data_IF_508142355083
#
_entry.id   IF_508142355083
#
_cell.length_a   1.000
_cell.length_b   1.000
_cell.length_c   1.000
_cell.angle_alpha   90.00
_cell.angle_beta   90.00
_cell.angle_gamma   90.00
#
_symmetry.space_group_name_H-M   'P 1'
#
loop_
_entity.id
_entity.type
_entity.pdbx_description
1 polymer ?
#
# COMPACT_ATOMS: atom_id res chain seq x y z
N UNK A 1 5.89 10.55 -20.62
CA UNK A 1 4.74 9.99 -21.13
C UNK A 1 4.20 11.16 -22.52
N UNK A 2 3.52 10.49 -23.39
CA UNK A 2 3.02 10.91 -24.62
C UNK A 2 2.02 11.98 -24.50
N UNK A 3 2.14 13.24 -25.22
CA UNK A 3 1.64 14.54 -25.52
C UNK A 3 -0.20 13.70 -25.39
N UNK A 4 -0.61 12.16 -26.30
CA UNK A 4 -1.60 11.96 -26.25
C UNK A 4 -2.43 11.77 -24.91
N UNK A 5 -1.63 10.77 -23.96
CA UNK A 5 -2.17 10.51 -23.07
C UNK A 5 -2.58 11.77 -21.89
N UNK A 6 -1.73 12.51 -21.89
CA UNK A 6 -1.94 13.84 -21.16
C UNK A 6 -3.01 14.53 -21.68
N UNK A 7 -3.39 14.56 -22.73
CA UNK A 7 -4.31 15.25 -23.40
C UNK A 7 -5.98 14.60 -23.15
N UNK A 8 -5.78 13.18 -22.88
CA UNK A 8 -6.98 12.04 -22.83
C UNK A 8 -6.87 12.30 -21.54
N UNK A 9 -5.97 12.35 -20.39
CA UNK A 9 -6.50 12.94 -18.53
C UNK A 9 -7.26 13.83 -18.48
N UNK A 10 -6.59 15.23 -19.25
CA UNK A 10 -7.14 16.55 -18.82
C UNK A 10 -8.86 16.23 -19.11
N UNK A 11 -8.99 15.85 -20.08
CA UNK A 11 -10.89 15.81 -20.51
C UNK A 11 -11.37 14.61 -19.34
N UNK A 12 -10.60 13.94 -19.64
CA UNK A 12 -11.34 12.84 -18.05
C UNK A 12 -11.35 13.76 -16.81
N UNK A 13 -10.45 14.48 -16.86
CA UNK A 13 -10.80 15.55 -15.16
C UNK A 13 -12.02 16.47 -15.26
N UNK A 14 -11.75 16.77 -16.47
CA UNK A 14 -12.55 18.17 -16.68
C UNK A 14 -14.18 17.93 -17.22
N UNK A 15 -14.22 16.26 -17.43
CA UNK A 15 -16.33 16.06 -17.35
C UNK A 15 -16.47 14.88 -17.27
N UNK A 16 -17.31 14.96 -16.04
CA UNK A 16 -18.17 13.46 -15.69
C UNK A 16 -18.66 12.33 -16.73
N UNK A 17 -18.75 12.57 -17.71
CA UNK A 17 -19.39 12.43 -19.00
C UNK A 17 -18.70 11.68 -18.95
N UNK A 18 -17.54 10.94 -19.23
CA UNK A 18 -16.38 9.71 -18.72
C UNK A 18 -16.42 8.83 -18.00
N UNK A 19 -16.32 9.43 -17.03
CA UNK A 19 -17.27 8.38 -15.65
C UNK A 19 -18.50 7.55 -16.62
N UNK A 20 -19.29 8.23 -16.33
CA UNK A 20 -21.10 7.72 -16.99
C UNK A 20 -20.70 6.54 -17.85
N UNK A 21 -20.46 7.37 -18.87
CA UNK A 21 -19.93 6.06 -20.28
C UNK A 21 -19.34 4.67 -20.06
N UNK A 22 -18.02 5.09 -19.11
CA UNK A 22 -17.33 4.47 -18.52
C UNK A 22 -18.84 3.21 -17.78
N UNK A 23 -19.36 3.85 -16.84
CA UNK A 23 -20.67 2.83 -16.26
C UNK A 23 -21.59 2.59 -17.12
N UNK A 24 -22.11 3.00 -17.83
CA UNK A 24 -22.80 2.36 -18.88
C UNK A 24 -22.32 1.23 -19.83
N UNK A 25 -21.76 1.79 -20.29
CA UNK A 25 -20.37 0.23 -20.88
C UNK A 25 -20.34 -0.56 -20.43
N UNK A 26 -19.71 -0.60 -18.93
CA UNK A 26 -19.85 -1.52 -18.37
C UNK A 26 -21.13 -2.50 -17.23
N UNK A 27 -21.91 -1.87 -17.77
CA UNK A 27 -23.47 -2.07 -17.28
C UNK A 27 -23.88 -3.18 -18.86
N UNK A 28 -23.97 -2.93 -19.82
CA UNK A 28 -24.06 -3.38 -20.90
C UNK A 28 -22.94 -4.73 -21.25
N UNK A 29 -21.52 -4.28 -20.67
CA UNK A 29 -20.51 -5.31 -20.50
C UNK A 29 -21.21 -6.86 -19.82
N UNK A 30 -21.55 -6.17 -18.61
CA UNK A 30 -22.06 -7.58 -17.92
C UNK A 30 -23.75 -7.88 -18.41
N UNK A 31 -24.51 -7.21 -18.71
CA UNK A 31 -25.93 -7.56 -19.60
C UNK A 31 -25.61 -9.19 -20.42
N UNK A 32 -24.11 -8.68 -21.13
CA UNK A 32 -23.47 -9.60 -22.33
C UNK A 32 -23.25 -10.58 -21.76
N UNK A 33 -22.27 -10.14 -20.76
CA UNK A 33 -21.79 -11.72 -19.81
C UNK A 33 -22.89 -12.58 -18.88
N UNK A 34 -24.00 -12.22 -18.90
CA UNK A 34 -24.85 -12.58 -18.00
C UNK A 34 -25.70 -13.19 -18.80
N UNK A 35 -26.23 -12.61 -20.07
CA UNK A 35 -26.79 -13.28 -21.06
C UNK A 35 -26.21 -14.71 -21.54
N UNK A 36 -24.86 -14.54 -21.81
CA UNK A 36 -23.99 -15.79 -22.18
C UNK A 36 -24.05 -16.89 -21.13
N UNK A 37 -23.84 -16.75 -19.43
CA UNK A 37 -24.25 -17.22 -19.01
C UNK A 37 -26.12 -17.94 -18.66
N UNK A 38 -26.69 -17.47 -19.44
CA UNK A 38 -28.01 -17.83 -18.92
C UNK A 38 -28.66 -16.99 -17.65
N UNK A 39 -27.88 -15.76 -17.24
CA UNK A 39 -28.78 -15.06 -16.56
C UNK A 39 -28.28 -15.94 -14.97
N UNK A 40 -27.67 -16.83 -15.08
CA UNK A 40 -26.58 -17.62 -13.81
C UNK A 40 -25.20 -16.69 -13.12
N UNK A 41 -25.90 -15.58 -12.19
CA UNK A 41 -24.33 -15.00 -11.22
C UNK A 41 -23.22 -16.33 -10.93
N UNK A 42 -23.77 -17.28 -10.54
CA UNK A 42 -22.86 -18.28 -9.65
C UNK A 42 -21.66 -18.75 -10.62
N UNK A 43 -22.30 -19.34 -12.11
CA UNK A 43 -20.93 -19.61 -13.48
C UNK A 43 -19.96 -18.68 -13.46
N UNK A 44 -20.80 -17.36 -13.79
CA UNK A 44 -19.99 -16.19 -13.92
C UNK A 44 -18.90 -15.98 -12.53
N UNK A 45 -18.75 -16.03 -11.20
CA UNK A 45 -18.25 -16.21 -10.05
C UNK A 45 -17.14 -17.23 -9.80
N UNK A 46 -17.81 -18.46 -10.38
CA UNK A 46 -16.54 -19.64 -10.37
C UNK A 46 -16.04 -19.96 -11.73
N UNK A 47 -15.87 -19.06 -12.49
CA UNK A 47 -15.56 -19.40 -14.05
C UNK A 47 -13.72 -19.04 -13.38
N UNK A 48 -12.98 -19.92 -13.94
CA UNK A 48 -11.90 -19.75 -14.43
C UNK A 48 -10.40 -18.54 -14.49
N UNK A 49 -10.82 -17.81 -15.32
CA UNK A 49 -10.44 -16.38 -15.71
C UNK A 49 -10.87 -15.37 -14.47
N UNK A 50 -12.14 -15.64 -13.91
CA UNK A 50 -12.36 -14.64 -12.14
C UNK A 50 -10.98 -15.43 -11.15
N UNK A 51 -11.14 -16.97 -11.13
CA UNK A 51 -9.85 -17.15 -10.33
C UNK A 51 -8.97 -17.01 -10.37
N UNK A 52 -8.26 -16.46 -11.39
CA UNK A 52 -6.76 -16.32 -12.15
C UNK A 52 -7.00 -14.64 -11.80
N UNK A 53 -7.57 -13.96 -11.98
CA UNK A 53 -7.77 -12.46 -12.25
C UNK A 53 -7.54 -12.32 -10.63
N UNK A 54 -8.59 -12.73 -9.49
CA UNK A 54 -8.21 -12.82 -8.30
C UNK A 54 -7.08 -13.05 -7.91
N UNK A 55 -6.54 -14.17 -8.01
CA UNK A 55 -5.12 -14.87 -7.70
C UNK A 55 -3.93 -14.00 -7.48
N UNK A 56 -4.50 -13.27 -8.87
CA UNK A 56 -3.07 -12.22 -9.29
C UNK A 56 -3.24 -10.91 -8.56
N UNK A 57 -4.47 -10.29 -7.98
CA UNK A 57 -4.47 -9.80 -7.34
C UNK A 57 -4.49 -9.92 -5.90
N UNK A 58 -4.63 -10.70 -5.11
CA UNK A 58 -4.83 -11.51 -3.94
C UNK A 58 -3.19 -11.53 -3.56
N UNK A 59 -2.25 -12.20 -4.73
CA UNK A 59 -0.80 -11.77 -4.49
C UNK A 59 -0.58 -10.78 -4.56
N UNK A 60 -0.71 -9.50 -5.47
CA UNK A 60 -0.22 -8.18 -5.30
C UNK A 60 -0.95 -7.19 -3.77
N UNK A 61 -1.54 -7.81 -3.44
CA UNK A 61 -2.58 -7.02 -2.48
C UNK A 61 -1.58 -7.75 -0.85
N UNK A 62 -1.48 -8.68 -1.29
CA UNK A 62 -0.30 -9.56 -0.02
C UNK A 62 0.98 -8.88 0.40
N UNK A 63 1.60 -9.02 -1.08
CA UNK A 63 3.18 -8.37 -0.94
C UNK A 63 3.30 -6.92 -0.78
N UNK A 64 1.94 -6.34 -0.92
CA UNK A 64 2.16 -4.97 -0.59
C UNK A 64 1.12 -4.21 0.98
N UNK A 65 0.69 -5.77 1.89
CA UNK A 65 0.74 -5.59 2.75
C UNK A 65 2.25 -5.83 3.56
N UNK A 66 3.15 -6.83 3.22
CA UNK A 66 4.23 -7.20 3.41
C UNK A 66 4.87 -5.39 3.71
N UNK A 67 5.15 -5.21 2.74
CA UNK A 67 5.72 -3.22 2.72
C UNK A 67 5.09 -2.76 3.97
N UNK A 68 3.54 -2.53 3.97
CA UNK A 68 2.94 -2.41 5.17
C UNK A 68 3.56 -1.99 6.64
N UNK A 69 3.62 -3.71 6.70
CA UNK A 69 4.76 -3.66 8.11
C UNK A 69 5.96 -2.30 8.61
N UNK A 70 6.78 -2.25 7.61
CA UNK A 70 8.28 -1.60 7.51
C UNK A 70 7.37 -0.04 8.28
N UNK A 71 6.36 0.03 7.41
CA UNK A 71 5.89 2.12 7.39
C UNK A 71 5.37 2.03 9.03
N UNK A 72 4.70 0.61 9.69
CA UNK A 72 4.35 0.59 10.48
C UNK A 72 5.27 1.01 11.95
N UNK A 73 6.68 -0.42 11.10
CA UNK A 73 7.37 -0.34 11.96
C UNK A 73 7.97 1.50 12.67
N UNK A 74 8.56 2.18 11.20
CA UNK A 74 8.98 2.70 10.96
C UNK A 74 8.28 4.20 12.45
N UNK A 75 7.13 3.97 11.92
CA UNK A 75 5.86 4.77 12.90
C UNK A 75 6.09 4.64 14.25
N UNK A 76 6.19 3.35 14.73
CA UNK A 76 6.48 3.06 16.50
C UNK A 76 7.22 3.34 16.64
N UNK A 77 8.72 2.78 15.78
CA UNK A 77 10.06 3.64 16.24
C UNK A 77 9.96 5.41 16.23
N UNK A 78 9.28 5.70 15.33
CA UNK A 78 9.44 7.21 15.65
C UNK A 78 8.68 7.71 16.90
N UNK A 79 7.44 7.40 17.57
CA UNK A 79 6.48 7.21 18.41
C UNK A 79 7.32 7.41 19.81
N UNK A 80 7.76 5.88 19.61
CA UNK A 80 8.54 5.21 20.72
C UNK A 80 9.82 5.85 21.55
N UNK A 81 10.96 6.91 20.55
CA UNK A 81 11.74 7.55 20.22
C UNK A 81 10.92 8.71 21.00
N UNK A 82 9.87 9.50 20.58
CA UNK A 82 9.54 10.72 20.65
C UNK A 82 8.88 10.63 22.59
N UNK A 83 8.53 9.62 22.75
CA UNK A 83 8.04 9.33 23.99
C UNK A 83 9.20 8.92 25.15
N UNK A 84 10.28 8.49 24.77
CA UNK A 84 11.46 8.08 25.50
C UNK A 84 12.20 9.28 25.34
N UNK A 85 12.42 10.11 24.60
CA UNK A 85 13.21 11.34 24.52
C UNK A 85 14.20 12.07 25.82
N UNK A 86 13.10 12.81 26.70
CA UNK A 86 13.49 12.98 27.84
C UNK A 86 14.79 12.14 28.58
N UNK A 87 14.21 10.74 28.71
CA UNK A 87 14.66 9.44 29.53
C UNK A 87 16.09 9.26 29.28
N UNK A 88 16.20 9.58 27.39
CA UNK A 88 17.79 9.21 27.01
C UNK A 88 18.46 9.96 26.72
N UNK A 89 18.05 11.34 27.04
CA UNK A 89 19.15 13.01 26.75
C UNK A 89 20.14 12.45 27.94
N UNK A 90 21.23 12.82 26.94
CA UNK A 90 22.69 12.56 27.95
C UNK A 90 23.76 11.52 28.21
N UNK A 91 22.51 10.65 28.00
CA UNK A 91 23.25 9.11 28.86
C UNK A 91 22.87 8.35 26.70
N UNK A 92 24.24 7.49 26.22
CA UNK A 92 24.04 6.76 25.22
C UNK A 92 24.16 5.88 25.56
N UNK A 93 24.42 4.75 26.58
CA UNK A 93 23.63 3.70 27.18
C UNK A 93 23.09 3.61 26.83
N UNK A 94 21.79 4.21 27.52
CA UNK A 94 20.39 4.30 27.52
C UNK A 94 19.55 4.10 26.32
N UNK A 95 19.96 5.06 25.03
CA UNK A 95 20.17 5.42 24.10
C UNK A 95 20.14 3.71 22.57
N UNK A 96 20.98 3.35 23.33
CA UNK A 96 21.82 1.53 23.02
C UNK A 96 20.87 0.74 23.38
N UNK A 97 20.35 0.72 24.46
CA UNK A 97 19.30 -0.25 25.03
C UNK A 97 18.00 -0.02 24.12
N UNK A 98 17.36 1.27 24.47
CA UNK A 98 16.28 1.36 23.27
C UNK A 98 16.39 0.98 21.93
N UNK A 99 17.42 1.26 21.36
CA UNK A 99 17.49 0.86 20.05
C UNK A 99 17.95 -0.53 19.76
N UNK A 100 18.20 -1.37 20.72
CA UNK A 100 17.91 -2.91 20.99
C UNK A 100 16.88 -3.48 21.26
N UNK A 101 15.95 -2.72 22.39
CA UNK A 101 14.37 -3.37 22.40
C UNK A 101 13.89 -2.63 20.74
N UNK A 102 13.80 -1.69 20.50
CA UNK A 102 13.43 -1.56 18.45
C UNK A 102 13.39 -2.12 17.97
N UNK A 103 14.80 -3.04 18.23
CA UNK A 103 15.30 -4.06 16.94
C UNK A 103 14.78 -5.49 17.10
N UNK A 104 14.34 -5.49 18.47
CA UNK A 104 13.35 -7.12 18.86
C UNK A 104 12.29 -7.25 17.54
N UNK A 105 11.31 -6.44 17.58
CA UNK A 105 10.05 -7.00 16.94
C UNK A 105 10.58 -6.77 15.22
N UNK A 106 11.53 -6.11 15.02
CA UNK A 106 11.54 -6.60 13.66
C UNK A 106 12.47 -7.99 13.12
N UNK A 107 13.38 -8.58 14.22
CA UNK A 107 13.92 -9.98 14.11
C UNK A 107 12.77 -10.82 14.45
N UNK A 108 11.85 -10.40 15.02
CA UNK A 108 10.36 -11.47 15.25
C UNK A 108 9.61 -11.67 14.03
N UNK A 109 9.70 -10.47 13.55
CA UNK A 109 8.93 -10.39 12.15
C UNK A 109 9.82 -10.99 11.00
N UNK A 110 10.94 -11.02 11.10
CA UNK A 110 12.47 -11.60 9.85
C UNK A 110 11.87 -13.22 10.41
N UNK A 111 11.93 -13.00 11.32
CA UNK A 111 11.89 -15.05 11.83
C UNK A 111 10.27 -15.32 11.38
N UNK A 112 9.53 -14.54 11.45
CA UNK A 112 8.41 -14.56 11.44
C UNK A 112 8.33 -15.27 9.35
N UNK A 113 8.38 -14.41 9.10
CA UNK A 113 8.85 -14.39 7.07
C UNK A 113 9.49 -15.62 7.12
N UNK A 114 10.57 -15.70 7.36
CA UNK A 114 11.38 -17.16 7.24
C UNK A 114 10.62 -18.04 7.78
N UNK A 115 10.12 -18.47 8.75
CA UNK A 115 9.40 -19.35 9.23
C UNK A 115 8.27 -19.60 8.44
N UNK A 116 7.36 -18.63 8.38
CA UNK A 116 6.18 -18.83 6.85
C UNK A 116 6.60 -19.13 5.60
N UNK A 117 7.57 -18.29 4.76
CA UNK A 117 8.29 -19.14 3.79
C UNK A 117 8.91 -20.74 3.81
N UNK A 118 9.44 -21.04 4.98
CA UNK A 118 10.16 -22.40 5.32
C UNK A 118 8.81 -23.19 5.14
N UNK A 119 7.68 -23.01 5.70
CA UNK A 119 6.32 -23.99 5.74
C UNK A 119 5.86 -23.90 5.02
N UNK A 120 5.26 -22.67 3.96
CA UNK A 120 4.91 -22.66 2.95
C UNK A 120 5.98 -23.66 1.85
N UNK A 121 7.35 -23.71 1.53
CA UNK A 121 8.09 -24.32 0.95
C UNK A 121 8.45 -26.03 1.08
N UNK A 122 8.65 -26.05 2.35
CA UNK A 122 8.90 -27.63 2.44
C UNK A 122 7.78 -28.10 3.13
N UNK A 123 6.61 -27.99 3.93
CA UNK A 123 5.98 -28.51 4.44
C UNK A 123 4.05 -28.71 4.00
N UNK A 124 4.11 -27.33 2.56
CA UNK A 124 2.99 -27.44 2.09
C UNK A 124 2.09 -26.96 3.03
N UNK A 125 1.44 -26.73 4.38
CA UNK A 125 1.10 -27.09 5.39
C UNK A 125 -0.23 -25.81 4.88
N UNK A 126 -1.63 -26.28 5.21
CA UNK A 126 -2.18 -25.15 5.30
C UNK A 126 -2.43 -24.22 6.51
N UNK A 127 -2.35 -22.82 6.32
CA UNK A 127 -2.34 -22.22 7.42
C UNK A 127 -3.28 -22.10 8.41
N UNK A 128 -3.23 -22.06 9.88
CA UNK A 128 -4.40 -21.69 10.73
C UNK A 128 -5.47 -20.98 9.91
N UNK A 129 -6.78 -20.96 10.43
CA UNK A 129 -7.11 -19.89 10.79
C UNK A 129 -7.16 -18.72 11.30
N UNK A 130 -6.63 -18.48 12.03
CA UNK A 130 -5.88 -17.58 12.44
C UNK A 130 -5.08 -16.51 11.69
N UNK A 131 -4.14 -17.43 10.80
CA UNK A 131 -3.40 -16.44 9.65
C UNK A 131 -3.94 -16.16 8.50
N UNK A 132 -5.06 -17.09 7.95
CA UNK A 132 -5.84 -16.22 7.32
C UNK A 132 -7.02 -15.21 7.36
N UNK A 133 -7.00 -14.64 8.41
CA UNK A 133 -7.44 -13.96 9.80
C UNK A 133 -6.38 -12.52 9.25
N UNK A 134 -5.53 -13.10 10.24
CA UNK A 134 -4.36 -11.98 9.77
C UNK A 134 -4.00 -11.47 8.48
N UNK A 135 -4.03 -12.18 7.23
CA UNK A 135 -3.99 -12.54 5.69
C UNK A 135 -4.37 -11.03 5.50
N UNK A 136 -6.43 -11.54 6.17
CA UNK A 136 -7.35 -10.69 5.37
C UNK A 136 -7.23 -9.09 6.19
N UNK A 137 -7.06 -9.05 7.65
CA UNK A 137 -6.88 -8.00 8.51
C UNK A 137 -5.53 -7.26 7.30
N UNK A 138 -4.30 -7.65 7.41
CA UNK A 138 -3.62 -6.68 6.32
C UNK A 138 -3.57 -6.42 5.21
N UNK A 139 -4.71 -6.88 4.48
CA UNK A 139 -5.21 -6.17 3.06
C UNK A 139 -6.18 -5.12 3.30
N UNK A 140 -6.81 -5.45 4.64
CA UNK A 140 -8.16 -4.56 4.76
C UNK A 140 -7.16 -3.12 5.35
N UNK A 141 -6.12 -3.44 6.54
CA UNK A 141 -5.45 -2.44 7.10
C UNK A 141 -5.04 -1.42 6.11
N UNK A 142 -4.30 -2.04 4.78
CA UNK A 142 -3.39 -1.42 3.67
C UNK A 142 -5.00 -0.53 3.07
N UNK A 143 -5.47 -1.55 2.61
CA UNK A 143 -6.62 -0.22 1.94
C UNK A 143 -7.52 0.60 2.73
N UNK A 144 -7.59 0.54 3.58
CA UNK A 144 -7.89 1.49 4.73
C UNK A 144 -6.58 2.84 4.95
N UNK A 145 -5.59 2.45 5.22
CA UNK A 145 -4.64 3.28 5.65
C UNK A 145 -4.35 4.10 4.15
N UNK A 146 -4.40 3.44 2.94
CA UNK A 146 -3.92 3.72 2.00
C UNK A 146 -5.00 4.61 1.17
N UNK A 147 -6.09 4.10 0.76
CA UNK A 147 -7.41 4.47 0.18
C UNK A 147 -8.25 5.65 0.87
N UNK A 148 -8.56 4.79 2.11
CA UNK A 148 -9.89 5.66 2.91
C UNK A 148 -9.71 6.67 3.77
N UNK A 149 -8.32 6.62 4.11
CA UNK A 149 -7.60 7.49 5.01
C UNK A 149 -7.62 9.03 4.16
N UNK A 150 -6.30 8.37 3.42
CA UNK A 150 -6.13 9.51 2.55
C UNK A 150 -7.11 10.54 1.74
N UNK A 151 -7.66 9.97 1.36
CA UNK A 151 -9.07 10.18 1.24
C UNK A 151 -10.17 10.98 1.63
N UNK A 152 -10.50 10.81 3.11
CA UNK A 152 -11.45 11.14 4.30
C UNK A 152 -10.58 12.25 4.37
N UNK A 153 -9.39 12.76 4.40
CA UNK A 153 -8.08 13.85 4.81
C UNK A 153 -8.46 14.68 4.04
N UNK A 154 -8.80 14.51 2.53
CA UNK A 154 -8.93 15.06 1.29
C UNK A 154 -7.42 15.74 0.98
N UNK A 155 -6.59 14.69 1.10
CA UNK A 155 -4.49 14.51 0.86
C UNK A 155 -4.56 13.96 -0.10
N UNK A 156 -5.11 13.02 -0.69
CA UNK A 156 -4.83 11.92 -1.10
C UNK A 156 -4.24 12.66 -2.83
N UNK A 157 -3.07 12.84 -2.80
CA UNK A 157 -2.02 13.75 -4.17
C UNK A 157 -0.94 12.61 -4.48
N UNK A 158 -1.23 11.79 -5.26
CA UNK A 158 0.06 10.62 -5.94
C UNK A 158 1.31 11.73 -6.82
N UNK A 159 1.69 12.66 -6.25
CA UNK A 159 2.47 13.06 -7.22
C UNK A 159 3.69 12.40 -7.55
N UNK A 160 3.79 11.98 -8.64
CA UNK A 160 5.08 11.05 -9.22
C UNK A 160 6.31 11.58 -9.53
N UNK A 161 6.10 13.16 -10.13
CA UNK A 161 6.93 13.63 -10.53
C UNK A 161 7.49 15.07 -9.42
N UNK A 162 8.79 14.80 -9.17
CA UNK A 162 9.49 15.92 -8.45
C UNK A 162 10.46 16.91 -9.34
N UNK A 163 9.98 17.97 -9.59
CA UNK A 163 10.86 18.58 -10.24
C UNK A 163 12.23 19.14 -9.78
N UNK A 164 13.04 19.39 -10.94
CA UNK A 164 14.28 19.30 -10.51
C UNK A 164 14.80 20.64 -9.10
N UNK A 165 13.93 21.53 -8.98
CA UNK A 165 13.76 22.39 -7.80
C UNK A 165 13.73 21.33 -6.40
N UNK A 166 12.58 20.77 -6.23
CA UNK A 166 12.40 19.59 -5.50
C UNK A 166 13.66 18.67 -5.40
N UNK A 167 14.08 18.37 -6.01
CA UNK A 167 15.45 17.34 -5.82
C UNK A 167 16.49 17.91 -5.34
N UNK A 168 16.66 19.40 -5.55
CA UNK A 168 17.66 20.02 -4.87
C UNK A 168 17.05 20.41 -3.78
N UNK A 169 16.15 20.56 -3.25
CA UNK A 169 14.98 21.32 -2.45
C UNK A 169 15.57 20.42 -1.13
N UNK A 170 15.42 18.60 -1.35
CA UNK A 170 15.44 17.46 -0.82
C UNK A 170 17.14 17.07 -0.36
N UNK A 171 17.84 18.05 -1.35
CA UNK A 171 19.56 17.89 -0.72
C UNK A 171 19.94 18.28 0.49
N UNK A 172 19.06 20.16 -0.01
CA UNK A 172 19.63 21.05 0.84
C UNK A 172 18.95 20.93 2.39
N UNK A 173 17.34 20.11 2.59
CA UNK A 173 16.82 20.24 3.71
C UNK A 173 17.70 18.66 4.75
N UNK A 174 18.42 17.83 3.22
CA UNK A 174 19.38 17.13 4.17
C UNK A 174 20.30 17.57 4.67
N UNK A 175 21.33 18.52 4.46
CA UNK A 175 22.31 18.79 5.08
C UNK A 175 22.01 19.88 6.04
N UNK A 176 20.93 20.64 5.65
CA UNK A 176 20.03 21.59 7.26
C UNK A 176 20.20 20.66 8.23
N UNK A 177 19.45 19.43 8.46
CA UNK A 177 19.08 18.17 9.00
C UNK A 177 20.43 17.66 9.54
N UNK A 178 21.59 17.02 8.64
CA UNK A 178 22.75 16.96 9.04
C UNK A 178 23.27 17.97 10.13
N UNK A 179 23.69 19.18 9.66
CA UNK A 179 24.10 20.30 10.50
C UNK A 179 23.53 20.19 11.81
N UNK A 180 22.19 19.98 12.23
CA UNK A 180 20.72 20.56 13.33
C UNK A 180 21.00 19.08 14.31
N UNK A 181 20.92 18.15 13.40
CA UNK A 181 21.13 16.63 14.54
C UNK A 181 22.83 16.61 14.93
N UNK A 182 24.01 16.94 14.18
CA UNK A 182 24.96 17.05 14.83
C UNK A 182 25.39 18.21 16.09
N UNK A 183 24.50 19.17 15.69
CA UNK A 183 24.27 20.45 16.99
C UNK A 183 23.77 19.85 17.88
N UNK A 184 22.80 18.96 17.65
CA UNK A 184 21.84 18.76 19.01
C UNK A 184 22.31 17.44 19.81
N UNK A 185 23.12 16.57 18.97
CA UNK A 185 23.45 15.25 19.20
C UNK A 185 24.63 15.60 20.46
N UNK A 186 25.55 16.72 19.93
CA UNK A 186 26.85 17.42 20.25
C UNK A 186 26.87 18.13 21.16
N UNK A 187 26.03 19.10 21.26
CA UNK A 187 25.80 20.44 22.49
C UNK A 187 25.08 19.49 23.23
N UNK A 188 23.76 19.76 23.04
CA UNK A 188 22.51 19.43 23.60
C UNK A 188 22.23 17.91 24.00
N UNK A 189 22.77 17.15 23.86
CA UNK A 189 23.00 15.81 24.36
C UNK A 189 21.90 15.09 23.54
N UNK A 190 20.36 15.94 22.76
CA UNK A 190 19.10 15.48 22.80
C UNK A 190 19.13 13.89 21.73
N UNK A 191 20.09 13.24 22.43
CA UNK A 191 19.90 12.09 21.52
C UNK A 191 18.18 11.28 21.19
N UNK A 192 17.69 11.16 21.96
CA UNK A 192 16.63 10.85 21.69
C UNK A 192 15.64 11.79 20.32
N UNK A 193 15.65 13.15 20.73
CA UNK A 193 14.94 13.73 19.85
C UNK A 193 16.12 13.69 18.10
N UNK A 194 16.59 13.58 18.37
CA UNK A 194 17.77 13.46 16.98
C UNK A 194 16.95 11.64 16.41
N UNK A 195 17.17 10.53 16.80
CA UNK A 195 16.45 9.81 16.17
C UNK A 195 15.09 9.82 16.51
N UNK A 196 14.32 10.03 17.05
CA UNK A 196 13.05 10.27 16.70
C UNK A 196 12.93 11.18 15.53
N UNK A 197 13.65 11.88 14.67
CA UNK A 197 13.38 12.76 13.86
C UNK A 197 13.63 12.32 12.56
N UNK A 198 15.00 11.54 12.74
CA UNK A 198 15.63 10.62 11.60
C UNK A 198 14.51 9.52 11.35
N UNK A 199 13.59 8.71 12.26
CA UNK A 199 12.64 7.96 12.00
C UNK A 199 11.52 8.61 11.11
N UNK A 200 11.57 9.38 11.59
CA UNK A 200 10.43 10.44 11.10
C UNK A 200 10.63 11.01 9.33
N UNK A 201 11.51 11.18 8.84
CA UNK A 201 12.33 11.17 7.59
C UNK A 201 12.16 9.85 7.19
N UNK A 202 13.05 8.29 7.87
CA UNK A 202 12.32 7.44 7.44
C UNK A 202 11.01 7.30 6.89
N UNK A 203 10.15 7.76 7.73
CA UNK A 203 8.67 6.98 7.71
C UNK A 203 8.17 8.23 6.20
N UNK A 204 8.32 9.40 6.23
CA UNK A 204 7.83 10.31 5.21
C UNK A 204 8.47 10.00 3.80
N UNK A 205 9.56 9.50 3.80
CA UNK A 205 10.18 8.72 2.46
C UNK A 205 9.62 7.06 2.43
N UNK A 206 9.45 6.46 3.06
CA UNK A 206 8.51 5.52 3.02
C UNK A 206 6.72 5.80 2.87
N UNK A 207 6.20 6.59 3.12
CA UNK A 207 4.68 7.04 2.77
C UNK A 207 5.08 7.17 1.67
N UNK A 208 6.07 8.42 0.99
CA UNK A 208 5.87 8.42 -0.71
C UNK A 208 6.18 7.93 -1.42
N UNK A 209 7.22 6.36 -1.07
CA UNK A 209 7.04 5.11 -1.94
C UNK A 209 5.91 4.56 -2.25
N UNK A 210 4.79 4.53 -0.56
CA UNK A 210 3.65 3.64 -0.59
C UNK A 210 2.55 4.44 -1.50
N UNK A 211 2.82 5.73 -1.48
CA UNK A 211 1.69 6.33 -2.11
C UNK A 211 1.85 6.19 -3.99
N UNK A 212 3.33 5.94 -4.27
CA UNK A 212 3.33 5.63 -5.65
C UNK A 212 3.10 4.19 -5.81
N UNK A 213 3.40 3.28 -5.02
CA UNK A 213 2.80 1.98 -4.94
C UNK A 213 1.49 1.63 -4.70
N UNK A 214 0.86 2.48 -3.96
CA UNK A 214 -1.09 2.59 -4.13
C UNK A 214 -1.38 3.00 -4.85
N UNK A 215 -1.03 3.74 -6.42
CA UNK A 215 -1.23 4.20 -7.37
C UNK A 215 -1.45 2.92 -8.56
N UNK A 216 -0.03 2.44 -8.14
CA UNK A 216 -0.13 1.07 -8.86
C UNK A 216 -1.07 -0.20 -8.40
N UNK A 217 -1.51 0.23 -7.29
CA UNK A 217 -2.33 -1.27 -6.69
C UNK A 217 -3.88 -0.97 -6.83
N UNK A 218 -3.82 0.19 -7.49
CA UNK A 218 -5.64 0.33 -7.87
C UNK A 218 -6.25 -0.55 -9.39
N UNK A 219 -4.69 -1.08 -10.47
CA UNK A 219 -4.80 -1.93 -11.15
C UNK A 219 -4.98 -2.97 -10.89
N UNK A 220 -4.28 -4.03 -9.92
CA UNK A 220 -4.81 -5.02 -9.38
C UNK A 220 -6.37 -5.01 -8.71
N UNK A 221 -6.93 -3.28 -8.00
CA UNK A 221 -8.25 -3.85 -7.61
C UNK A 221 -9.03 -3.64 -8.68
N UNK A 222 -8.46 -3.20 -9.75
CA UNK A 222 -9.26 -2.67 -10.87
C UNK A 222 -9.65 -4.45 -11.87
N UNK A 223 -8.64 -5.25 -11.50
CA UNK A 223 -9.05 -7.01 -11.83
C UNK A 223 -10.00 -7.62 -11.17
N UNK A 224 -10.31 -7.27 -9.49
CA UNK A 224 -11.03 -7.64 -8.70
C UNK A 224 -12.70 -7.11 -9.15
N UNK A 225 -12.17 -5.72 -9.67
CA UNK A 225 -13.48 -5.40 -9.90
C UNK A 225 -14.08 -6.08 -11.94
N UNK A 226 -13.19 -6.31 -12.59
CA UNK A 226 -14.01 -7.11 -13.72
C UNK A 226 -14.80 -8.20 -13.64
N UNK A 227 -14.67 -8.64 -12.67
CA UNK A 227 -16.60 -9.42 -12.10
C UNK A 227 -17.23 -8.75 -11.92
N UNK A 228 -17.27 -7.43 -11.66
CA UNK A 228 -18.30 -6.10 -11.68
C UNK A 228 -18.45 -5.52 -12.68
N UNK A 229 -18.08 -5.37 -14.06
CA UNK A 229 -17.95 -4.62 -14.93
C UNK A 229 -17.83 -3.13 -15.06
N UNK A 230 -18.92 -2.45 -14.38
CA UNK A 230 -19.36 -0.99 -14.03
C UNK A 230 -18.82 -0.58 -13.35
N UNK A 231 -17.96 -1.12 -12.26
CA UNK A 231 -17.25 -1.35 -11.52
C UNK A 231 -15.55 -1.32 -11.42
N UNK A 232 -15.65 -2.17 -12.23
CA UNK A 232 -13.87 -2.79 -13.04
C UNK A 232 -13.52 -1.35 -13.70
N UNK A 233 -14.52 -0.59 -14.76
CA UNK A 233 -14.23 0.01 -15.76
C UNK A 233 -14.00 1.54 -15.46
N UNK A 234 -15.11 2.05 -13.78
CA UNK A 234 -14.43 2.95 -12.68
C UNK A 234 -13.09 2.75 -12.66
N UNK A 235 -12.81 1.70 -12.18
CA UNK A 235 -11.47 1.90 -11.29
C UNK A 235 -10.18 1.95 -12.91
N UNK A 236 -10.70 0.96 -13.64
CA UNK A 236 -9.37 1.73 -15.01
C UNK A 236 -9.67 3.24 -15.02
N UNK A 237 -10.64 3.85 -15.33
CA UNK A 237 -10.63 5.27 -14.85
C UNK A 237 -10.19 5.93 -14.46
N UNK A 238 -10.14 5.54 -12.69
CA UNK A 238 -9.44 6.38 -11.47
C UNK A 238 -8.19 6.09 -11.47
N UNK A 239 -7.70 4.91 -12.25
CA UNK A 239 -6.24 4.36 -12.67
C UNK A 239 -5.32 5.16 -13.19
N UNK A 240 -5.88 5.44 -15.04
CA UNK A 240 -5.38 6.35 -15.71
C UNK A 240 -5.28 7.39 -14.88
N UNK A 241 -6.42 8.30 -14.21
CA UNK A 241 -6.13 9.57 -13.75
C UNK A 241 -5.44 9.80 -12.50
N UNK A 242 -5.29 8.87 -12.05
CA UNK A 242 -3.77 8.58 -10.77
C UNK A 242 -2.53 8.50 -11.71
N UNK A 243 -2.31 7.88 -13.01
CA UNK A 243 -1.27 7.77 -13.20
C UNK A 243 -0.56 8.89 -14.30
N UNK A 244 -1.86 9.75 -14.56
CA UNK A 244 -1.91 10.99 -14.98
C UNK A 244 -2.17 12.71 -14.74
N UNK A 245 -1.68 12.25 -13.44
CA UNK A 245 -2.13 13.52 -12.10
C UNK A 245 -1.80 15.08 -11.99
N UNK A 246 -0.64 15.23 -13.78
CA UNK A 246 -0.37 16.53 -13.74
C UNK A 246 -0.65 17.11 -13.47
N UNK A 247 -2.44 17.31 -13.39
CA UNK A 247 -3.56 18.50 -13.57
C UNK A 247 -3.96 18.99 -12.53
N UNK A 248 -4.95 18.01 -11.99
CA UNK A 248 -5.53 18.78 -10.85
C UNK A 248 -5.63 17.50 -9.47
N UNK A 249 -6.19 17.62 -7.72
CA UNK A 249 -6.31 16.95 -7.01
C UNK A 249 -7.98 16.21 -7.59
N UNK A 250 -8.09 14.95 -6.87
CA UNK A 250 -9.06 14.54 -6.93
C UNK A 250 -10.30 15.30 -6.68
N UNK A 251 -11.39 15.16 -7.35
CA UNK A 251 -12.57 15.72 -7.05
C UNK A 251 -13.74 14.96 -5.94
N UNK A 252 -14.36 15.77 -5.20
CA UNK A 252 -15.37 14.62 -4.18
C UNK A 252 -16.09 13.45 -4.25
N UNK A 253 -16.52 14.10 -5.70
CA UNK A 253 -17.13 12.78 -6.43
C UNK A 253 -16.53 11.34 -6.26
N UNK A 254 -14.87 11.94 -6.99
CA UNK A 254 -14.05 10.83 -7.29
C UNK A 254 -13.45 10.08 -6.09
N UNK A 255 -13.12 10.88 -5.02
CA UNK A 255 -12.91 10.19 -3.40
C UNK A 255 -14.28 9.51 -2.89
N UNK A 256 -15.25 9.82 -3.04
CA UNK A 256 -16.71 8.86 -2.90
C UNK A 256 -16.62 7.82 -3.53
N UNK A 257 -16.33 7.66 -5.25
CA UNK A 257 -16.18 6.41 -5.64
C UNK A 257 -15.02 5.76 -5.50
N UNK A 258 -14.06 6.24 -5.22
CA UNK A 258 -12.53 5.70 -4.91
C UNK A 258 -13.19 4.57 -3.70
N UNK A 259 -13.75 5.43 -2.15
CA UNK A 259 -14.22 4.95 -1.13
C UNK A 259 -15.24 3.73 -1.26
N UNK A 260 -16.32 3.25 -2.72
CA UNK A 260 -17.15 2.78 -2.81
C UNK A 260 -16.19 1.58 -3.30
N UNK A 261 -15.61 1.73 -4.08
CA UNK A 261 -14.68 0.73 -4.64
C UNK A 261 -13.84 -0.38 -4.23
N UNK A 262 -12.96 1.15 -3.25
CA UNK A 262 -12.68 0.21 -1.98
C UNK A 262 -13.09 -0.99 -0.86
N UNK A 263 -14.71 -0.55 -0.72
CA UNK A 263 -14.87 -1.42 0.13
C UNK A 263 -15.69 -2.28 -0.45
N UNK A 264 -16.17 -2.05 -1.62
CA UNK A 264 -16.62 -3.35 -2.53
C UNK A 264 -15.27 -4.37 -2.68
N UNK A 265 -14.24 -3.72 -2.87
CA UNK A 265 -13.18 -4.85 -3.02
C UNK A 265 -12.92 -5.39 -2.00
N UNK A 266 -12.97 -5.03 -0.81
CA UNK A 266 -12.99 -5.19 0.85
C UNK A 266 -13.97 -6.79 0.77
N UNK A 267 -15.20 -6.12 0.56
CA UNK A 267 -16.20 -6.68 0.47
C UNK A 267 -15.72 -8.58 -0.27
N UNK A 268 -15.56 -7.95 -1.22
CA UNK A 268 -15.47 -9.34 -2.24
C UNK A 268 -14.24 -10.13 -1.90
N UNK A 269 -12.76 -9.74 -1.35
CA UNK A 269 -12.31 -10.39 -1.06
C UNK A 269 -12.74 -10.86 0.20
N UNK A 270 -12.84 -10.44 1.16
CA UNK A 270 -13.81 -10.53 2.26
C UNK A 270 -14.38 -12.14 1.92
N UNK A 271 -15.19 -12.16 1.36
CA UNK A 271 -16.55 -13.30 0.84
C UNK A 271 -15.17 -14.33 0.24
N UNK A 272 -14.16 -14.00 -0.55
CA UNK A 272 -14.11 -15.35 -1.50
C UNK A 272 -12.51 -15.95 -0.42
N UNK A 273 -12.09 -15.14 0.04
CA UNK A 273 -11.52 -15.78 1.48
C UNK A 273 -12.05 -16.70 2.65
N UNK A 274 -12.99 -16.35 2.55
CA UNK A 274 -14.31 -17.37 3.73
C UNK A 274 -14.70 -18.21 2.65
N UNK A 275 -15.33 -18.22 1.63
CA UNK A 275 -16.45 -19.15 1.02
C UNK A 275 -15.77 -19.85 -0.01
N UNK A 276 -14.88 -19.44 -0.32
CA UNK A 276 -13.65 -20.38 -1.84
C UNK A 276 -12.42 -21.32 -1.09
N UNK A 277 -12.48 -20.85 -0.07
CA UNK A 277 -11.14 -21.53 1.27
C UNK A 277 -10.52 -21.91 0.05
N UNK A 278 -9.13 -21.33 -0.65
CA UNK A 278 -8.57 -21.52 -1.74
C UNK A 278 -7.13 -21.93 -1.04
N UNK A 279 -7.10 -23.15 -0.44
CA UNK A 279 -5.50 -23.62 0.13
C UNK A 279 -4.73 -23.88 -1.00
N UNK A 280 -5.27 -23.78 -2.10
CA UNK A 280 -3.84 -24.33 -3.46
C UNK A 280 -3.43 -22.97 -3.55
N UNK A 281 -4.20 -21.91 -3.11
CA UNK A 281 -3.26 -19.91 -3.66
C UNK A 281 -2.99 -20.07 -2.25
N UNK A 282 -2.99 -20.37 -1.63
CA UNK A 282 -2.70 -19.77 0.13
C UNK A 282 -1.30 -19.80 0.38
N UNK A 283 -0.22 -20.61 -0.45
CA UNK A 283 1.16 -20.99 -1.05
C UNK A 283 1.27 -19.45 -1.45
N UNK A 284 1.13 -19.20 -2.74
CA UNK A 284 1.24 -17.74 -3.53
C UNK A 284 0.84 -16.74 -2.66
N UNK A 285 0.02 -16.95 -2.01
CA UNK A 285 -0.48 -15.45 -0.99
C UNK A 285 0.69 -15.25 0.24
N UNK A 286 1.10 -16.44 0.89
CA UNK A 286 2.07 -16.63 1.89
C UNK A 286 3.60 -15.93 1.12
N UNK A 287 3.84 -16.80 0.54
CA UNK A 287 5.30 -16.40 -0.45
C UNK A 287 5.33 -15.10 -0.84
N UNK A 288 4.23 -14.42 -1.36
CA UNK A 288 4.00 -13.20 -1.91
C UNK A 288 4.27 -12.26 -0.28
N UNK A 289 3.66 -12.22 0.33
CA UNK A 289 3.67 -11.56 2.28
C UNK A 289 4.87 -11.69 2.48
N UNK A 290 5.88 -12.73 2.03
CA UNK A 290 7.12 -12.85 2.35
C UNK A 290 8.38 -11.98 2.04
N UNK A 291 8.08 -12.44 0.56
CA UNK A 291 8.79 -11.06 -0.11
C UNK A 291 8.53 -9.63 -0.22
N UNK A 292 7.23 -9.73 0.22
CA UNK A 292 6.96 -8.57 0.56
C UNK A 292 7.48 -8.14 1.53
N UNK A 293 7.50 -8.75 3.06
CA UNK A 293 8.53 -8.49 4.02
C UNK A 293 10.24 -8.19 3.88
N UNK A 294 10.39 -9.17 2.76
CA UNK A 294 11.93 -8.63 2.89
C UNK A 294 12.03 -7.76 1.60
N UNK A 295 11.69 -7.39 0.75
CA UNK A 295 11.38 -6.51 0.04
C UNK A 295 11.23 -5.00 0.59
N UNK A 296 10.53 -4.81 1.93
CA UNK A 296 10.17 -3.75 2.71
C UNK A 296 11.53 -3.45 4.00
N UNK A 297 12.11 -4.65 4.08
CA UNK A 297 13.30 -4.66 5.07
C UNK A 297 14.39 -4.15 4.06
N UNK A 298 14.89 -4.64 2.77
CA UNK A 298 16.04 -4.38 1.93
C UNK A 298 15.66 -2.85 1.91
N UNK A 299 14.02 -2.67 1.83
CA UNK A 299 14.09 -1.29 1.49
C UNK A 299 14.19 -0.28 2.26
N UNK A 300 14.18 -0.44 3.58
CA UNK A 300 14.52 0.45 4.62
C UNK A 300 15.55 0.67 4.84
N UNK A 301 16.28 -0.54 4.96
CA UNK A 301 18.02 -0.57 4.80
C UNK A 301 18.64 0.17 3.84
N UNK A 302 18.31 0.43 2.55
CA UNK A 302 18.83 1.25 1.35
C UNK A 302 18.33 2.69 1.22
N UNK A 303 16.99 2.76 2.37
CA UNK A 303 17.04 4.23 2.71
C UNK A 303 17.56 4.92 4.00
N UNK A 304 17.79 4.21 4.77
CA UNK A 304 18.78 3.99 5.87
C UNK A 304 20.21 4.46 5.13
N UNK A 305 20.62 3.90 4.24
CA UNK A 305 22.45 4.34 3.61
C UNK A 305 22.24 5.81 3.12
N UNK A 306 21.29 5.60 2.56
CA UNK A 306 21.26 6.94 1.47
C UNK A 306 20.57 8.04 2.55
N UNK A 307 20.60 8.04 3.60
CA UNK A 307 20.72 8.95 4.76
C UNK A 307 21.87 9.37 5.39
#
# INVERSE_FOLDING_TARGET
>A
MTTSVRSFSKRLADSYTGYAIAFFVGVGLLLIMLFINAFNFQTLYMGEAVLFLLSVSGIVMKFLSGIGVMLTYASVCSFAFRLLAEQVKGNRKRLEILKLILVLPILSILGYAVYTLVNTLVYSQILSLFENLTAVYGIWSLMIIVYLVPVARGKYNPTTEKGTLEKVGEKVDGLKHSIWSGYQAYIWRDYGKVQSAEFERYHDRLVKIRAILSGMLLLPIAFVLMLFPPLGLLSVMLWFRILSLDFKPFSNLERVLLSIIVVVVLGITTYLFLAIGLPSLQVYFDFSYAIGIFFSIALLAIVIWQS
#
